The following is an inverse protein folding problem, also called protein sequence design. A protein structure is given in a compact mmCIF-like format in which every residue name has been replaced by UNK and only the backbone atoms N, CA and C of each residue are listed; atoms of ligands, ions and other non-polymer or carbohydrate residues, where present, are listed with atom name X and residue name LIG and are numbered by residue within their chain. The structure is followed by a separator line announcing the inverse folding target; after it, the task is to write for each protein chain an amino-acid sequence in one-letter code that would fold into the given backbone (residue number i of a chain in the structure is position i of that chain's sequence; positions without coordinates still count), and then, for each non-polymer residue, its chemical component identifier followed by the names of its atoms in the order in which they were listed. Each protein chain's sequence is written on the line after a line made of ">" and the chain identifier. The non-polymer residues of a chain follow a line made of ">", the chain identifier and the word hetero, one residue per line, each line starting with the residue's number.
data_IF_200117274766
#
_entry.id   IF_200117274766
#
_cell.length_a   1.000
_cell.length_b   1.000
_cell.length_c   1.000
_cell.angle_alpha   90.00
_cell.angle_beta   90.00
_cell.angle_gamma   90.00
#
_symmetry.space_group_name_H-M   'P 1'
#
loop_
_entity.id
_entity.type
_entity.pdbx_description
1 polymer ?
#
# COMPACT_ATOMS: atom_id res chain seq x y z
N UNK A 1 24.34 -6.71 -13.05
CA UNK A 1 24.05 -5.53 -12.33
C UNK A 1 22.33 -4.67 -12.41
N UNK A 2 21.80 -4.52 -11.45
CA UNK A 2 20.78 -3.70 -11.67
C UNK A 2 20.05 -2.60 -12.51
N UNK A 3 19.20 -2.55 -13.11
CA UNK A 3 18.91 -0.92 -14.07
C UNK A 3 19.08 0.07 -12.92
N UNK A 4 18.87 -0.44 -11.64
CA UNK A 4 18.56 1.00 -10.79
C UNK A 4 20.05 1.22 -10.27
N UNK A 5 20.84 0.43 -10.67
CA UNK A 5 21.98 0.35 -9.88
C UNK A 5 23.12 0.97 -10.53
N UNK A 6 23.22 0.52 -12.49
CA UNK A 6 23.33 1.18 -13.35
C UNK A 6 23.34 2.60 -13.47
N UNK A 7 21.48 3.01 -12.77
CA UNK A 7 21.37 4.31 -13.16
C UNK A 7 22.26 5.15 -11.81
N UNK A 8 22.39 4.74 -10.51
CA UNK A 8 23.01 5.56 -9.59
C UNK A 8 24.41 5.70 -10.43
N UNK A 9 25.33 4.17 -10.64
CA UNK A 9 26.67 4.67 -10.96
C UNK A 9 27.07 5.49 -12.39
N UNK A 10 25.62 6.20 -12.80
CA UNK A 10 25.81 7.20 -14.19
C UNK A 10 25.66 8.60 -13.00
N UNK A 11 25.44 8.83 -12.22
CA UNK A 11 25.15 9.75 -11.60
C UNK A 11 26.06 10.44 -10.21
N UNK A 12 26.51 11.58 -10.23
CA UNK A 12 28.09 12.36 -9.43
C UNK A 12 27.15 13.25 -8.35
N UNK A 13 27.87 13.47 -7.39
CA UNK A 13 27.88 14.18 -5.79
C UNK A 13 26.42 13.86 -5.53
N UNK A 14 25.93 14.94 -5.17
CA UNK A 14 24.64 15.08 -4.32
C UNK A 14 23.40 14.63 -4.99
N UNK A 15 23.67 14.24 -6.40
CA UNK A 15 22.32 13.56 -6.99
C UNK A 15 22.27 12.21 -6.85
N UNK A 16 23.76 11.50 -7.00
CA UNK A 16 23.97 9.97 -6.34
C UNK A 16 23.45 9.94 -4.91
N UNK A 17 24.03 10.71 -4.06
CA UNK A 17 24.10 11.02 -3.07
C UNK A 17 22.50 10.49 -2.32
N UNK A 18 21.75 11.38 -3.13
CA UNK A 18 20.05 11.59 -2.80
C UNK A 18 19.03 9.92 -3.33
N UNK A 19 19.74 10.14 -4.61
CA UNK A 19 19.05 8.66 -4.98
C UNK A 19 19.50 7.16 -4.42
N UNK A 20 20.83 6.98 -3.78
CA UNK A 20 21.53 6.05 -3.32
C UNK A 20 20.58 5.82 -1.66
N UNK A 21 20.67 6.89 -1.31
CA UNK A 21 19.80 6.69 -0.10
C UNK A 21 18.53 6.70 -0.07
N UNK A 22 17.68 7.15 -0.87
CA UNK A 22 16.41 6.74 -0.78
C UNK A 22 16.37 5.18 -1.21
N UNK A 23 17.05 5.01 -2.10
CA UNK A 23 17.15 3.03 -3.14
C UNK A 23 17.79 2.69 -1.76
N UNK A 24 18.24 2.79 -1.39
CA UNK A 24 18.89 2.13 -0.09
C UNK A 24 17.86 1.78 1.29
N UNK A 25 16.98 2.52 1.35
CA UNK A 25 16.08 2.88 2.45
C UNK A 25 14.75 2.44 1.71
N UNK A 26 14.15 2.64 0.63
CA UNK A 26 13.68 1.52 0.45
C UNK A 26 13.84 0.05 0.41
N UNK A 27 14.47 -0.55 -0.25
CA UNK A 27 15.34 -2.28 -0.21
C UNK A 27 15.61 -2.41 1.05
N UNK A 28 16.16 -1.55 1.78
CA UNK A 28 15.68 -1.78 3.45
C UNK A 28 14.48 -2.21 4.33
N UNK A 29 13.58 -1.27 3.78
CA UNK A 29 12.56 -0.84 4.84
C UNK A 29 11.38 -1.60 4.59
N UNK A 30 11.39 -1.29 3.00
CA UNK A 30 10.03 -1.84 2.04
C UNK A 30 10.79 -3.58 0.84
N UNK A 31 11.10 -4.56 1.53
CA UNK A 31 11.57 -5.27 0.27
C UNK A 31 10.64 -5.94 0.21
N UNK A 32 9.28 -5.73 0.39
CA UNK A 32 8.14 -6.04 -0.28
C UNK A 32 7.37 -5.59 -2.06
N UNK A 33 8.02 -4.27 -2.18
CA UNK A 33 8.20 -3.10 -3.17
C UNK A 33 8.60 -3.39 -4.39
N UNK A 34 8.21 -4.03 -5.96
CA UNK A 34 8.56 -4.28 -6.67
C UNK A 34 9.78 -3.20 -7.15
N UNK A 35 10.78 -3.24 -7.42
CA UNK A 35 12.35 -2.55 -8.40
C UNK A 35 11.73 -2.85 -9.22
N UNK A 36 11.70 -1.66 -9.90
CA UNK A 36 11.79 -1.47 -11.15
C UNK A 36 12.16 -0.04 -11.93
N UNK A 37 12.93 -0.28 -13.48
CA UNK A 37 13.29 1.21 -14.04
C UNK A 37 12.37 1.39 -14.85
N UNK A 38 11.43 2.47 -14.60
CA UNK A 38 10.15 2.94 -15.69
C UNK A 38 10.50 4.97 -15.88
N UNK A 39 10.55 4.71 -17.13
CA UNK A 39 10.66 6.27 -17.75
C UNK A 39 12.08 6.37 -17.27
N UNK A 40 13.01 5.75 -17.59
CA UNK A 40 14.65 5.91 -16.76
C UNK A 40 14.75 6.70 -15.40
N UNK A 41 13.97 6.42 -14.55
CA UNK A 41 13.74 6.59 -13.04
C UNK A 41 14.01 5.12 -12.68
N UNK A 42 14.00 4.86 -11.43
CA UNK A 42 13.77 4.08 -10.10
C UNK A 42 12.59 3.79 -9.89
N UNK A 43 11.35 3.22 -9.72
CA UNK A 43 10.33 3.05 -9.41
C UNK A 43 9.84 2.10 -8.61
N UNK A 44 8.87 1.62 -8.21
CA UNK A 44 8.85 1.32 -6.82
C UNK A 44 7.44 0.95 -6.42
N UNK A 45 6.47 -0.27 -6.89
CA UNK A 45 5.48 -0.72 -7.18
C UNK A 45 4.92 -1.36 -6.01
N UNK A 46 3.64 -0.79 -5.51
CA UNK A 46 3.03 -1.92 -4.20
C UNK A 46 1.76 -1.91 -5.44
N UNK A 47 0.84 -2.37 -4.67
CA UNK A 47 -0.81 -2.75 -4.77
C UNK A 47 -1.15 -1.77 -5.31
N UNK A 48 -1.51 -1.29 -6.33
CA UNK A 48 -2.36 -0.10 -6.74
C UNK A 48 -1.91 1.03 -6.51
N UNK A 49 -0.45 1.34 -6.24
CA UNK A 49 0.04 2.34 -5.64
C UNK A 49 2.00 2.47 -6.49
N UNK A 50 2.79 3.54 -6.70
CA UNK A 50 3.76 3.83 -6.78
C UNK A 50 4.89 5.15 -5.80
N UNK A 51 5.97 4.41 -5.94
CA UNK A 51 7.01 5.61 -5.44
C UNK A 51 7.85 5.66 -6.56
N UNK A 52 8.13 6.93 -7.16
CA UNK A 52 9.53 7.03 -8.02
C UNK A 52 10.19 8.36 -7.53
N UNK A 53 11.64 7.77 -8.27
CA UNK A 53 12.34 9.19 -8.01
C UNK A 53 12.96 9.61 -9.26
N UNK A 54 13.24 10.67 -9.55
CA UNK A 54 14.23 11.08 -10.44
C UNK A 54 15.25 12.17 -10.39
N UNK A 55 16.46 12.11 -10.50
CA UNK A 55 17.51 13.23 -10.35
C UNK A 55 17.35 13.98 -11.46
N UNK A 56 16.99 14.95 -11.60
CA UNK A 56 16.92 16.06 -12.66
C UNK A 56 18.09 16.96 -12.77
N UNK A 57 18.88 18.17 -13.73
CA UNK A 57 19.77 18.58 -14.06
C UNK A 57 19.82 20.12 -12.46
N UNK A 58 19.03 20.25 -12.06
CA UNK A 58 18.58 21.30 -10.70
C UNK A 58 18.31 21.01 -9.45
N UNK A 59 17.49 19.84 -9.66
CA UNK A 59 16.14 19.80 -8.25
C UNK A 59 16.19 17.97 -8.77
N UNK A 60 15.54 17.36 -7.29
CA UNK A 60 14.95 16.27 -7.26
C UNK A 60 13.82 15.73 -7.51
N UNK A 61 13.20 15.38 -8.39
CA UNK A 61 11.44 14.84 -8.58
C UNK A 61 11.47 13.62 -7.78
N UNK A 62 10.22 13.62 -6.92
CA UNK A 62 9.84 12.97 -6.11
C UNK A 62 8.05 12.49 -6.70
N UNK A 63 7.92 10.87 -7.23
CA UNK A 63 6.55 10.86 -7.65
C UNK A 63 5.41 9.96 -7.33
N UNK A 64 4.12 10.10 -7.23
CA UNK A 64 3.17 9.23 -6.32
C UNK A 64 2.18 9.40 -6.98
N UNK A 65 1.21 8.32 -7.21
CA UNK A 65 -0.24 8.23 -7.11
C UNK A 65 -0.84 8.86 -5.81
N UNK A 66 -0.68 9.01 -4.93
CA UNK A 66 -0.95 9.20 -3.87
C UNK A 66 -0.98 10.29 -3.77
N UNK A 67 -2.13 10.99 -3.52
CA UNK A 67 -2.56 12.87 -3.47
C UNK A 67 -2.41 13.31 -2.12
N UNK A 68 -2.63 11.88 -1.06
CA UNK A 68 -2.61 12.47 0.54
C UNK A 68 -1.87 13.22 0.90
N UNK A 69 -0.57 12.58 0.15
CA UNK A 69 1.19 12.86 1.04
C UNK A 69 1.60 14.64 0.14
N UNK A 70 0.84 14.61 -0.76
CA UNK A 70 1.45 15.86 -1.59
C UNK A 70 1.28 17.51 -0.54
N UNK A 71 -0.15 17.31 0.06
CA UNK A 71 0.09 18.55 1.27
C UNK A 71 0.95 18.23 2.24
N UNK A 72 1.10 17.23 2.54
CA UNK A 72 2.35 16.63 3.72
C UNK A 72 3.22 17.08 3.12
N UNK A 73 3.81 16.58 2.16
CA UNK A 73 5.38 17.08 1.68
C UNK A 73 5.45 19.06 1.15
N UNK A 74 4.65 19.33 1.22
CA UNK A 74 4.37 20.99 1.10
C UNK A 74 4.63 21.45 2.44
N UNK A 75 4.07 20.95 3.36
CA UNK A 75 3.93 20.99 4.88
C UNK A 75 5.23 21.07 5.39
N UNK A 76 5.82 19.62 5.24
CA UNK A 76 6.96 19.19 5.61
C UNK A 76 8.46 19.95 4.98
N UNK A 77 8.48 19.99 3.47
CA UNK A 77 8.89 20.97 2.38
C UNK A 77 8.77 22.27 1.83
N UNK A 78 8.41 23.64 2.85
CA UNK A 78 7.47 24.56 2.04
C UNK A 78 8.48 24.94 0.43
N UNK A 79 9.95 24.73 0.84
CA UNK A 79 10.69 25.31 -0.67
C UNK A 79 10.09 24.25 -1.95
N UNK A 80 9.60 23.24 -1.21
CA UNK A 80 8.97 22.31 -2.84
C UNK A 80 7.93 22.88 -3.75
N UNK A 81 7.87 23.11 -4.89
CA UNK A 81 7.80 23.44 -5.97
C UNK A 81 6.47 21.90 -6.45
N UNK A 82 5.65 22.12 -5.65
CA UNK A 82 4.45 20.67 -6.33
C UNK A 82 3.44 20.77 -8.18
N UNK A 83 3.65 19.60 -8.08
CA UNK A 83 2.72 18.89 -9.43
C UNK A 83 1.53 18.01 -9.00
N UNK A 84 0.96 18.11 -10.12
CA UNK A 84 -0.52 17.07 -9.56
C UNK A 84 -0.20 15.45 -9.16
N UNK A 85 1.59 15.44 -9.49
CA UNK A 85 1.16 13.54 -8.53
C UNK A 85 2.88 13.62 -8.13
N UNK A 86 3.82 14.79 -8.22
CA UNK A 86 5.12 14.50 -7.74
C UNK A 86 5.14 16.28 -6.76
N UNK A 87 6.80 16.57 -6.46
CA UNK A 87 7.17 17.08 -6.01
C UNK A 87 8.98 17.14 -6.36
N UNK A 88 9.10 19.10 -6.53
CA UNK A 88 10.22 19.18 -6.96
C UNK A 88 10.98 19.77 -5.81
N UNK A 89 12.00 18.96 -5.69
CA UNK A 89 13.12 19.82 -4.37
C UNK A 89 14.24 20.08 -5.15
N UNK A 90 15.29 21.18 -4.06
CA UNK A 90 16.33 21.37 -4.67
C UNK A 90 17.63 20.45 -3.53
N UNK A 91 18.71 20.40 -4.25
CA UNK A 91 19.70 19.78 -3.50
C UNK A 91 20.04 20.41 -2.54
N UNK A 92 19.99 21.45 -2.05
CA UNK A 92 20.65 22.15 -1.21
C UNK A 92 19.71 21.94 0.41
N UNK A 93 18.43 21.34 0.49
CA UNK A 93 17.71 21.49 1.28
C UNK A 93 18.12 19.62 1.77
N UNK A 94 19.30 20.15 3.51
CA UNK A 94 19.52 18.91 4.01
C UNK A 94 18.32 18.04 4.95
N UNK A 95 17.50 18.48 4.81
CA UNK A 95 16.14 18.24 5.87
C UNK A 95 15.42 17.45 5.13
N UNK A 96 15.43 17.19 3.68
CA UNK A 96 14.68 17.48 2.47
C UNK A 96 14.93 15.90 2.30
N UNK A 97 15.80 14.85 2.48
CA UNK A 97 15.72 13.38 2.49
C UNK A 97 14.70 12.80 3.60
N UNK A 98 15.33 12.81 5.01
CA UNK A 98 14.58 12.40 5.79
C UNK A 98 12.91 12.72 5.77
N UNK A 99 12.69 13.92 5.17
CA UNK A 99 11.21 14.05 4.76
C UNK A 99 10.59 13.01 3.91
N UNK A 100 11.52 13.01 2.73
CA UNK A 100 11.33 12.23 1.80
C UNK A 100 10.71 10.65 2.56
N UNK A 101 11.49 10.19 2.93
CA UNK A 101 11.68 8.40 3.65
C UNK A 101 10.73 8.54 4.81
N UNK A 102 10.17 9.35 5.70
CA UNK A 102 9.17 9.50 6.18
C UNK A 102 7.81 10.04 5.24
N UNK A 103 7.49 10.75 4.24
CA UNK A 103 6.42 10.49 3.28
C UNK A 103 6.27 8.74 2.45
N UNK A 104 7.43 8.12 2.17
CA UNK A 104 7.38 6.60 1.92
C UNK A 104 6.57 5.73 2.47
N UNK A 105 7.15 5.91 4.38
CA UNK A 105 6.63 5.37 4.88
C UNK A 105 5.04 5.40 5.28
N UNK A 106 4.61 6.72 5.12
CA UNK A 106 3.47 7.32 5.04
C UNK A 106 2.47 6.67 3.86
N UNK A 107 3.09 6.72 2.40
CA UNK A 107 2.28 5.70 2.01
C UNK A 107 2.50 4.70 1.76
N UNK A 108 3.00 4.03 2.18
CA UNK A 108 3.63 2.23 2.64
C UNK A 108 2.03 2.03 3.56
N UNK A 109 2.81 2.39 4.53
CA UNK A 109 1.71 2.31 5.74
C UNK A 109 0.36 2.56 5.51
N UNK A 110 -0.21 3.83 5.09
CA UNK A 110 -1.68 3.66 4.49
C UNK A 110 -1.76 2.59 3.86
N UNK A 111 -1.19 2.30 2.70
CA UNK A 111 -1.78 1.35 1.66
C UNK A 111 -1.64 -0.08 1.96
N UNK A 112 -1.05 -0.58 2.92
CA UNK A 112 -0.93 -1.44 3.93
C UNK A 112 -2.26 -1.76 4.77
N UNK A 113 -2.43 -0.42 5.92
CA UNK A 113 -3.49 -0.29 6.22
C UNK A 113 -4.64 -0.53 5.30
N UNK A 114 -4.90 0.10 3.89
CA UNK A 114 -6.17 -0.03 3.30
C UNK A 114 -6.32 -1.69 2.59
N UNK A 115 -4.84 -2.53 2.81
CA UNK A 115 -4.79 -3.63 2.48
C UNK A 115 -4.94 -5.01 3.76
N UNK A 116 -5.21 -4.27 5.03
CA UNK A 116 -5.67 -4.96 5.79
C UNK A 116 -7.30 -5.33 6.01
N UNK A 117 -7.24 -6.26 4.33
CA UNK A 117 -8.20 -7.92 4.42
C UNK A 117 -7.54 -8.87 5.54
N UNK A 118 -6.54 -8.61 6.50
CA UNK A 118 -5.69 -9.13 7.51
C UNK A 118 -5.82 -9.20 8.93
N UNK A 119 -6.81 -8.04 9.25
CA UNK A 119 -7.18 -7.97 10.81
C UNK A 119 -8.64 -7.68 10.45
N UNK A 120 -9.65 -8.12 11.22
CA UNK A 120 -10.70 -8.45 11.14
C UNK A 120 -10.68 -6.97 12.79
N UNK A 121 -11.49 -6.02 12.50
CA UNK A 121 -11.72 -4.96 12.81
C UNK A 121 -12.20 -4.71 14.14
N UNK A 122 -11.72 -4.81 15.26
CA UNK A 122 -12.46 -4.99 16.81
C UNK A 122 -13.88 -4.61 16.81
N UNK A 123 -14.40 -3.56 16.06
CA UNK A 123 -15.88 -3.10 15.99
C UNK A 123 -16.13 -4.40 15.32
N UNK A 124 -15.73 -4.81 14.27
CA UNK A 124 -16.55 -6.19 12.96
C UNK A 124 -16.10 -7.30 14.34
N UNK A 125 -15.31 -7.69 14.60
CA UNK A 125 -15.33 -8.76 15.66
C UNK A 125 -16.72 -8.71 16.58
N UNK A 126 -17.37 -7.29 17.34
CA UNK A 126 -18.00 -7.14 18.42
C UNK A 126 -19.14 -7.77 17.73
N UNK A 127 -19.66 -7.02 16.75
CA UNK A 127 -20.83 -7.14 15.92
C UNK A 127 -21.02 -8.62 15.95
N UNK A 128 -20.15 -9.26 15.46
CA UNK A 128 -20.42 -10.83 15.06
C UNK A 128 -20.04 -11.77 16.02
N UNK A 129 -19.60 -11.21 17.17
CA UNK A 129 -19.98 -11.79 18.83
C UNK A 129 -21.21 -11.67 19.37
N UNK A 130 -22.14 -10.83 18.65
CA UNK A 130 -23.58 -10.96 18.98
C UNK A 130 -24.42 -11.95 18.90
N UNK A 131 -24.17 -12.77 17.77
CA UNK A 131 -24.26 -13.81 16.92
C UNK A 131 -24.11 -14.86 17.35
N UNK A 132 -25.24 -15.73 17.68
CA UNK A 132 -25.12 -17.30 18.50
C UNK A 132 -24.15 -17.79 18.15
N UNK A 133 -23.71 -18.37 18.74
CA UNK A 133 -22.51 -19.65 18.11
C UNK A 133 -22.61 -20.30 17.02
N UNK A 134 -24.38 -20.91 17.45
CA UNK A 134 -25.33 -21.98 16.23
C UNK A 134 -25.34 -20.97 15.07
N UNK A 135 -26.04 -19.88 14.79
CA UNK A 135 -26.34 -19.13 13.97
C UNK A 135 -24.87 -18.28 13.15
N UNK A 136 -23.71 -18.29 13.88
CA UNK A 136 -22.70 -18.36 13.09
C UNK A 136 -21.82 -19.44 12.14
N UNK A 137 -21.72 -20.59 12.78
CA UNK A 137 -21.59 -21.91 12.31
C UNK A 137 -22.45 -22.07 11.11
N UNK A 138 -23.60 -21.33 10.99
CA UNK A 138 -25.19 -22.00 10.41
C UNK A 138 -24.13 -21.18 9.14
N UNK A 139 -23.99 -19.70 9.14
CA UNK A 139 -23.33 -19.08 7.78
C UNK A 139 -22.25 -19.07 7.68
N UNK A 140 -21.42 -19.43 8.26
CA UNK A 140 -19.99 -20.30 7.73
C UNK A 140 -19.95 -21.65 6.94
N UNK A 141 -21.38 -22.11 7.07
CA UNK A 141 -21.19 -23.50 6.44
C UNK A 141 -22.51 -23.29 5.13
N UNK A 142 -22.76 -22.45 4.76
CA UNK A 142 -23.99 -21.63 4.14
C UNK A 142 -23.68 -20.62 3.32
N UNK A 143 -22.63 -20.88 2.68
CA UNK A 143 -21.69 -19.90 1.61
C UNK A 143 -21.82 -20.25 0.37
N UNK A 144 -22.51 -19.21 -0.75
CA UNK A 144 -22.54 -20.18 -1.70
C UNK A 144 -21.43 -19.46 -2.83
N UNK A 145 -20.65 -20.60 -3.61
CA UNK A 145 -19.36 -20.50 -4.26
C UNK A 145 -20.30 -20.84 -5.99
N UNK A 146 -19.68 -19.81 -6.82
CA UNK A 146 -19.92 -20.41 -8.23
C UNK A 146 -19.76 -21.32 -8.61
N UNK A 147 -18.69 -22.15 -8.02
CA UNK A 147 -18.09 -23.33 -8.99
C UNK A 147 -18.51 -24.78 -8.00
N UNK A 148 -18.99 -24.20 -6.77
CA UNK A 148 -19.00 -25.74 -6.06
C UNK A 148 -20.48 -25.47 -5.22
N UNK A 149 -21.75 -24.81 -5.29
CA UNK A 149 -23.00 -24.14 -4.89
C UNK A 149 -22.05 -24.22 -3.62
N UNK A 150 -23.28 -24.64 -3.10
CA UNK A 150 -23.27 -24.68 -1.00
C UNK A 150 -21.63 -24.77 -0.95
N UNK A 151 -21.06 -24.30 0.41
CA UNK A 151 -19.89 -24.69 0.50
C UNK A 151 -19.59 -23.85 2.11
N UNK A 152 -18.45 -24.20 2.90
CA UNK A 152 -18.24 -23.95 4.28
C UNK A 152 -17.36 -22.98 3.92
N UNK A 153 -17.28 -21.47 4.14
CA UNK A 153 -15.94 -20.36 4.04
C UNK A 153 -14.88 -20.49 5.14
N UNK A 154 -13.49 -20.57 4.69
CA UNK A 154 -12.36 -21.26 5.29
C UNK A 154 -11.84 -19.88 5.31
N UNK A 155 -10.69 -19.70 6.04
CA UNK A 155 -9.69 -18.75 6.38
C UNK A 155 -10.00 -17.22 5.54
N UNK A 156 -11.34 -17.26 6.70
CA UNK A 156 -12.04 -15.74 6.37
C UNK A 156 -11.54 -14.50 7.07
N UNK A 157 -11.87 -13.64 6.81
CA UNK A 157 -11.90 -11.83 7.56
C UNK A 157 -13.42 -11.87 7.43
N UNK A 158 -13.47 -10.81 8.89
CA UNK A 158 -15.02 -10.23 8.93
C UNK A 158 -14.56 -8.78 8.77
N UNK A 159 -15.85 -8.02 8.21
CA UNK A 159 -15.59 -6.91 7.14
C UNK A 159 -16.78 -6.12 7.67
N UNK A 160 -16.68 -4.89 8.16
CA UNK A 160 -17.96 -3.73 8.34
C UNK A 160 -18.28 -3.00 7.15
N UNK A 161 -19.51 -3.61 6.90
CA UNK A 161 -20.21 -2.49 5.45
C UNK A 161 -21.55 -1.96 6.42
N UNK A 162 -21.84 -0.80 5.56
CA UNK A 162 -23.00 0.11 5.78
C UNK A 162 -24.12 -0.99 6.19
N UNK A 163 -24.46 -2.36 6.12
CA UNK A 163 -25.86 -2.63 6.02
C UNK A 163 -25.75 -3.76 7.15
N UNK A 164 -25.01 -4.17 7.46
CA UNK A 164 -23.95 -5.99 7.79
C UNK A 164 -22.87 -6.22 7.81
N UNK A 165 -22.56 -7.33 8.39
CA UNK A 165 -21.14 -7.80 8.08
C UNK A 165 -21.03 -8.70 6.65
N UNK A 166 -19.66 -8.37 6.45
CA UNK A 166 -19.13 -9.11 4.80
C UNK A 166 -18.02 -10.01 5.55
N UNK A 167 -18.64 -11.43 5.35
CA UNK A 167 -17.21 -12.52 5.69
C UNK A 167 -16.49 -13.26 3.68
N UNK A 168 -15.39 -12.81 3.88
CA UNK A 168 -14.76 -12.81 2.93
C UNK A 168 -13.84 -14.10 3.08
N UNK A 169 -13.57 -14.74 2.54
CA UNK A 169 -12.51 -16.22 2.49
C UNK A 169 -12.72 -17.13 1.02
N UNK A 170 -12.26 -18.44 1.52
CA UNK A 170 -11.96 -19.13 1.00
C UNK A 170 -13.17 -20.39 0.68
N UNK A 171 -13.63 -20.79 -0.38
CA UNK A 171 -14.12 -22.12 -0.99
C UNK A 171 -13.60 -23.55 -0.04
N UNK A 172 -14.07 -24.00 0.53
CA UNK A 172 -13.41 -25.66 1.28
C UNK A 172 -13.36 -26.23 0.23
N UNK A 173 -14.02 -26.61 -0.93
CA UNK A 173 -13.96 -27.44 -1.98
C UNK A 173 -13.49 -27.19 -3.03
N UNK A 174 -12.87 -25.83 -3.57
CA UNK A 174 -12.16 -25.15 -4.63
C UNK A 174 -11.10 -24.15 -4.62
N UNK A 175 -11.00 -23.76 -3.27
CA UNK A 175 -9.91 -22.75 -2.59
C UNK A 175 -10.62 -21.27 -3.43
N UNK A 176 -11.77 -22.28 -4.48
CA UNK A 176 -12.10 -20.12 -5.02
C UNK A 176 -12.26 -19.18 -3.91
N UNK A 177 -12.52 -17.66 -4.37
CA UNK A 177 -12.99 -16.54 -3.29
C UNK A 177 -14.16 -16.71 -3.34
N UNK A 178 -15.04 -16.68 -2.40
CA UNK A 178 -16.10 -16.29 -2.13
C UNK A 178 -16.12 -15.41 -0.79
N UNK A 179 -17.69 -15.01 -0.97
CA UNK A 179 -18.18 -14.31 0.17
C UNK A 179 -19.55 -14.77 0.54
N UNK A 180 -19.65 -14.03 2.02
CA UNK A 180 -21.35 -14.70 2.31
C UNK A 180 -21.55 -13.25 3.45
N UNK A 181 -22.61 -12.21 3.21
CA UNK A 181 -23.38 -11.07 3.87
C UNK A 181 -23.91 -11.63 4.89
N UNK A 182 -24.11 -10.87 6.12
CA UNK A 182 -25.05 -11.08 7.52
C UNK A 182 -25.58 -9.47 7.20
N UNK A 183 -26.77 -9.18 7.32
CA UNK A 183 -27.58 -7.91 7.59
C UNK A 183 -27.34 -7.70 8.80
N UNK A 184 -27.43 -6.47 9.57
CA UNK A 184 -27.75 -5.89 10.77
C UNK A 184 -29.18 -6.03 10.92
N UNK A 185 -29.53 -6.54 11.89
CA UNK A 185 -30.89 -6.48 12.50
C UNK A 185 -31.76 -5.17 12.96
#
# INVERSE_FOLDING_TARGET
>A
MRLVDDYISNLDGVKKEWIEQLVQFIREVFPELEETFYNKMPTYKGDGYFIAFAAQKNYFSFYTDDSRVLPLLKELIPSASMGKGCARIKYNNGFAIDALMDVCKEIVDYHNSKRSSTITDLKSLRKWSKIPSNVQQMLIDNVYCSKCGITTIVDYNIQDDRLGLVLKGSCKKCGGNIARFVEDE
#
